data_IF_345298939306
#
_entry.id   IF_345298939306
#
_cell.length_a   1.000
_cell.length_b   1.000
_cell.length_c   1.000
_cell.angle_alpha   90.00
_cell.angle_beta   90.00
_cell.angle_gamma   90.00
#
_symmetry.space_group_name_H-M   'P 1'
#
loop_
_entity.id
_entity.type
_entity.pdbx_description
1 polymer ?
#
# COMPACT_ATOMS: atom_id res chain seq x y z
N UNK A 1 -3.67 78.21 -12.20
CA UNK A 1 -3.13 77.45 -11.01
C UNK A 1 -4.34 76.87 -10.46
N UNK A 2 -4.53 75.68 -10.24
CA UNK A 2 -3.94 74.86 -10.18
C UNK A 2 -5.06 73.04 -9.93
N UNK A 3 -4.23 72.31 -10.98
CA UNK A 3 -4.33 70.51 -10.65
C UNK A 3 -5.41 69.73 -10.57
N UNK A 4 -5.35 68.95 -11.32
CA UNK A 4 -5.99 67.41 -11.66
C UNK A 4 -6.48 66.92 -9.85
N UNK A 5 -7.63 66.00 -9.66
CA UNK A 5 -7.31 65.14 -8.83
C UNK A 5 -7.64 63.19 -9.74
N UNK A 6 -7.12 62.82 -9.70
CA UNK A 6 -7.27 61.55 -10.48
C UNK A 6 -8.66 60.90 -9.22
N UNK A 7 -9.23 59.44 -10.60
CA UNK A 7 -9.69 58.38 -10.10
C UNK A 7 -9.18 57.86 -8.58
N UNK A 8 -10.42 57.17 -8.28
CA UNK A 8 -9.76 55.53 -7.63
C UNK A 8 -11.09 55.31 -7.23
N UNK A 9 -11.62 54.32 -8.20
CA UNK A 9 -12.51 53.21 -8.62
C UNK A 9 -12.12 52.16 -7.61
N UNK A 10 -12.86 51.64 -6.80
CA UNK A 10 -11.91 50.62 -5.87
C UNK A 10 -12.63 49.31 -5.86
N UNK A 11 -12.40 48.41 -6.70
CA UNK A 11 -12.72 47.37 -7.05
C UNK A 11 -12.19 46.12 -5.98
N UNK A 12 -13.08 45.97 -5.32
CA UNK A 12 -13.37 44.59 -4.18
C UNK A 12 -13.27 43.58 -4.93
N UNK A 13 -12.13 42.82 -5.70
CA UNK A 13 -12.15 41.87 -5.95
C UNK A 13 -11.94 40.36 -4.55
N UNK A 14 -13.57 39.92 -4.54
CA UNK A 14 -13.66 38.75 -3.37
C UNK A 14 -12.98 37.19 -4.04
N UNK A 15 -11.79 36.95 -3.58
CA UNK A 15 -10.93 35.91 -3.85
C UNK A 15 -11.75 34.68 -3.07
N UNK A 16 -12.05 33.68 -3.99
CA UNK A 16 -12.55 32.08 -3.30
C UNK A 16 -11.45 31.53 -3.26
N UNK A 17 -10.87 31.58 -1.81
CA UNK A 17 -10.04 30.10 -1.22
C UNK A 17 -10.83 29.10 -1.56
N UNK A 18 -10.33 28.23 -2.61
CA UNK A 18 -10.67 26.92 -3.07
C UNK A 18 -9.79 26.18 -2.32
N UNK A 19 -10.31 25.64 -1.15
CA UNK A 19 -9.78 24.97 -0.03
C UNK A 19 -8.86 23.87 -0.94
N UNK A 20 -7.55 23.30 -1.08
CA UNK A 20 -7.45 22.12 -1.95
C UNK A 20 -7.14 21.27 -1.15
N UNK A 21 -8.04 20.32 -1.00
CA UNK A 21 -8.18 18.60 -0.42
C UNK A 21 -6.98 17.93 -0.68
N UNK A 22 -6.47 18.26 -0.07
CA UNK A 22 -4.62 17.02 0.53
C UNK A 22 -5.49 15.92 0.77
N UNK A 23 -5.75 15.20 -0.28
CA UNK A 23 -5.88 13.22 -0.36
C UNK A 23 -4.95 12.51 0.26
N UNK A 24 -4.86 12.87 1.74
CA UNK A 24 -3.93 11.97 2.78
C UNK A 24 -3.43 10.82 2.16
N UNK A 25 -2.54 10.61 1.29
CA UNK A 25 -1.64 9.54 1.33
C UNK A 25 -2.42 7.75 2.25
N UNK A 26 -2.78 6.85 1.77
CA UNK A 26 -2.53 6.02 2.63
C UNK A 26 -0.96 5.16 2.70
N UNK A 27 -0.37 5.28 3.82
CA UNK A 27 0.75 5.15 4.45
C UNK A 27 1.65 3.75 3.43
N UNK A 28 0.47 3.14 3.01
CA UNK A 28 0.84 1.72 2.81
C UNK A 28 0.65 2.09 0.97
N UNK A 29 0.41 2.98 0.38
CA UNK A 29 0.25 2.86 -0.98
C UNK A 29 1.98 3.21 -2.06
N UNK A 30 1.75 2.49 -2.80
CA UNK A 30 2.79 2.50 -3.97
C UNK A 30 3.36 1.19 -3.61
N UNK A 31 4.66 0.99 -4.46
CA UNK A 31 5.55 0.21 -4.76
C UNK A 31 6.58 -0.42 -3.62
N UNK A 32 6.92 -1.37 -3.04
CA UNK A 32 7.49 -1.94 -1.80
C UNK A 32 8.40 -3.71 -2.40
N UNK A 33 9.61 -3.51 -2.43
CA UNK A 33 10.56 -4.74 -2.33
C UNK A 33 10.98 -4.81 -1.10
N UNK A 34 11.27 -6.32 -1.20
CA UNK A 34 12.06 -6.62 0.11
C UNK A 34 12.25 -8.53 -0.16
N UNK A 35 12.37 -8.69 1.54
CA UNK A 35 12.22 -10.97 1.34
C UNK A 35 12.17 -11.32 2.49
N UNK A 36 12.38 -12.29 2.28
CA UNK A 36 11.71 -13.12 3.81
C UNK A 36 11.85 -14.56 3.58
N UNK A 37 10.48 -15.21 4.18
CA UNK A 37 10.58 -16.72 3.93
C UNK A 37 9.38 -17.52 4.01
N UNK A 38 8.71 -18.24 3.18
CA UNK A 38 8.21 -19.04 3.31
C UNK A 38 8.29 -20.34 4.30
N UNK A 39 7.17 -20.61 4.81
CA UNK A 39 7.60 -22.11 5.30
C UNK A 39 6.20 -22.80 5.08
N UNK A 40 6.68 -24.42 4.34
CA UNK A 40 5.62 -25.05 3.90
C UNK A 40 5.18 -25.54 5.33
N UNK A 41 3.59 -26.30 4.68
CA UNK A 41 3.20 -27.40 5.74
C UNK A 41 4.15 -28.42 5.83
N UNK A 42 4.98 -29.25 4.95
CA UNK A 42 6.17 -29.85 4.87
C UNK A 42 7.08 -30.16 5.75
N UNK A 43 7.39 -28.96 6.46
CA UNK A 43 8.37 -28.43 7.18
C UNK A 43 9.59 -27.54 6.53
N UNK A 44 9.87 -27.72 5.22
CA UNK A 44 10.63 -26.84 4.23
C UNK A 44 10.00 -25.37 4.54
N UNK A 45 11.24 -24.78 4.58
CA UNK A 45 11.62 -23.07 4.65
C UNK A 45 12.41 -22.95 3.31
N UNK A 46 11.70 -21.91 2.60
CA UNK A 46 12.50 -21.26 1.34
C UNK A 46 12.84 -20.04 1.48
N UNK A 47 13.79 -19.19 1.05
CA UNK A 47 13.87 -17.66 0.77
C UNK A 47 13.41 -17.17 -0.32
N UNK A 48 12.56 -15.70 0.00
CA UNK A 48 11.49 -15.32 -1.26
C UNK A 48 12.12 -13.94 -1.26
N UNK A 49 12.46 -13.17 -2.28
CA UNK A 49 12.40 -11.61 -2.92
C UNK A 49 11.18 -11.65 -3.65
N UNK A 50 10.30 -10.46 -2.80
CA UNK A 50 8.64 -10.23 -2.89
C UNK A 50 9.01 -8.63 -3.18
N UNK A 51 7.91 -8.24 -4.30
CA UNK A 51 7.76 -7.16 -4.93
C UNK A 51 6.35 -6.95 -4.63
N UNK A 52 6.00 -5.93 -4.00
CA UNK A 52 4.43 -5.77 -3.46
C UNK A 52 4.13 -3.71 -4.09
N UNK A 53 2.80 -4.45 -5.07
CA UNK A 53 2.07 -2.95 -5.09
C UNK A 53 0.86 -2.81 -4.46
N UNK A 54 0.49 -1.75 -3.81
CA UNK A 54 -1.07 -1.39 -3.21
C UNK A 54 -1.52 -0.27 -4.11
N UNK A 55 -2.64 -0.98 -4.18
CA UNK A 55 -3.54 0.02 -5.27
C UNK A 55 -4.84 0.56 -3.89
N UNK A 56 -5.67 1.69 -4.33
CA UNK A 56 -6.06 2.05 -3.36
C UNK A 56 -7.84 1.75 -4.09
N UNK A 57 -8.07 1.23 -2.98
CA UNK A 57 -9.88 0.10 -2.75
C UNK A 57 -10.54 1.41 -2.61
N UNK A 58 -12.01 0.76 -1.98
CA UNK A 58 -13.06 1.43 -1.38
C UNK A 58 -13.10 1.54 -0.43
N UNK A 59 -13.45 2.84 0.28
CA UNK A 59 -12.91 3.02 1.56
C UNK A 59 -11.80 3.14 2.58
N UNK A 60 -12.00 1.66 3.68
CA UNK A 60 -10.52 1.64 4.03
C UNK A 60 -9.65 0.53 3.55
N UNK A 61 -10.23 0.19 2.15
CA UNK A 61 -9.83 -1.38 1.87
C UNK A 61 -8.65 -0.77 0.86
N UNK A 62 -7.67 -1.85 0.41
CA UNK A 62 -6.31 -1.71 -0.33
C UNK A 62 -6.55 -2.94 -0.86
N UNK A 63 -6.36 -2.97 -2.42
CA UNK A 63 -5.86 -3.80 -3.45
C UNK A 63 -4.09 -4.09 -3.12
N UNK A 64 -3.54 -5.52 -2.98
CA UNK A 64 -2.57 -5.84 -3.57
C UNK A 64 -2.28 -6.92 -4.33
N UNK A 65 -1.00 -6.61 -5.07
CA UNK A 65 -0.39 -7.30 -5.92
C UNK A 65 0.74 -7.96 -5.76
N UNK A 66 1.25 -8.95 -5.39
CA UNK A 66 2.46 -9.74 -4.97
C UNK A 66 3.23 -10.88 -5.62
N UNK A 67 4.39 -9.74 -6.17
CA UNK A 67 5.29 -11.11 -7.14
C UNK A 67 6.26 -11.29 -6.26
N UNK A 68 6.77 -12.51 -5.99
CA UNK A 68 7.50 -13.45 -4.94
C UNK A 68 8.38 -14.57 -5.95
N UNK A 69 10.02 -14.01 -5.66
CA UNK A 69 10.60 -15.14 -6.48
C UNK A 69 10.99 -16.21 -5.77
N UNK A 70 11.65 -17.28 -5.48
CA UNK A 70 11.62 -18.28 -4.87
C UNK A 70 13.55 -18.72 -5.23
N UNK A 71 14.10 -20.03 -5.01
CA UNK A 71 14.85 -20.61 -5.76
C UNK A 71 14.96 -20.76 -7.32
N UNK A 72 13.83 -21.54 -7.58
CA UNK A 72 13.34 -22.33 -8.75
C UNK A 72 12.10 -21.64 -9.29
N UNK A 73 12.17 -20.53 -8.99
CA UNK A 73 10.68 -19.81 -10.19
C UNK A 73 10.18 -18.59 -9.59
N UNK A 74 9.09 -18.12 -9.73
CA UNK A 74 8.13 -17.07 -9.13
C UNK A 74 6.60 -17.68 -9.17
N UNK A 75 5.90 -17.14 -7.59
CA UNK A 75 4.59 -17.07 -7.78
C UNK A 75 3.81 -15.64 -7.79
N UNK A 76 3.01 -15.71 -7.83
CA UNK A 76 2.04 -14.48 -7.61
C UNK A 76 0.61 -14.55 -6.59
N UNK A 77 0.39 -13.73 -6.09
CA UNK A 77 -0.94 -13.30 -4.84
C UNK A 77 -1.62 -12.64 -5.62
N UNK A 78 -2.77 -11.60 -5.05
CA UNK A 78 -3.27 -11.25 -5.25
C UNK A 78 -4.52 -10.95 -4.01
N UNK A 79 -4.89 -9.93 -3.95
CA UNK A 79 -6.05 -9.66 -2.94
C UNK A 79 -6.49 -8.62 -2.03
N UNK A 80 -7.21 -8.45 -0.85
CA UNK A 80 -7.34 -7.21 -0.69
C UNK A 80 -7.35 -7.01 1.13
N UNK A 81 -6.61 -5.66 1.65
CA UNK A 81 -6.65 -5.70 2.88
C UNK A 81 -7.47 -4.13 3.40
N UNK A 82 -8.13 -4.64 4.59
CA UNK A 82 -8.24 -3.59 5.34
C UNK A 82 -7.55 -2.52 6.38
N UNK A 83 -8.06 -1.58 6.19
CA UNK A 83 -6.47 -0.70 7.34
C UNK A 83 -7.58 -0.88 8.79
N UNK A 84 -6.71 -1.53 9.52
CA UNK A 84 -7.39 -1.23 10.76
C UNK A 84 -7.07 -0.41 11.65
N UNK A 85 -6.04 0.12 11.82
CA UNK A 85 -5.53 1.24 12.19
C UNK A 85 -4.51 2.54 11.41
N UNK A 86 -3.48 3.09 11.69
CA UNK A 86 -2.75 4.16 11.35
C UNK A 86 -1.83 2.96 10.60
N UNK A 87 -1.32 2.10 11.37
CA UNK A 87 -0.35 1.43 10.52
C UNK A 87 -0.70 -0.09 10.73
N UNK A 88 -1.85 -0.92 10.76
CA UNK A 88 -2.10 -1.72 10.41
C UNK A 88 -3.25 -2.62 9.71
N UNK A 89 -2.85 -3.62 8.71
CA UNK A 89 -3.81 -3.83 7.46
C UNK A 89 -3.87 -5.35 8.06
N UNK A 90 -5.03 -6.14 7.59
CA UNK A 90 -5.40 -7.38 7.50
C UNK A 90 -6.38 -7.55 6.11
N UNK A 91 -6.49 -8.75 6.18
CA UNK A 91 -7.37 -9.07 5.12
C UNK A 91 -6.71 -10.44 3.90
N UNK A 92 -6.91 -10.78 2.70
CA UNK A 92 -7.19 -12.46 2.34
C UNK A 92 -6.62 -11.98 0.91
N UNK A 93 -5.42 -12.69 0.73
CA UNK A 93 -4.71 -12.97 -0.61
C UNK A 93 -5.24 -14.14 -0.92
N UNK A 94 -4.95 -14.34 -2.35
CA UNK A 94 -5.02 -15.54 -3.20
C UNK A 94 -4.14 -15.77 -4.49
N UNK A 95 -4.11 -16.95 -4.30
CA UNK A 95 -3.42 -17.26 -5.30
C UNK A 95 -3.74 -18.53 -6.38
N UNK A 96 -4.08 -18.22 -7.33
CA UNK A 96 -4.35 -18.82 -8.42
C UNK A 96 -3.62 -19.91 -9.12
N UNK A 97 -2.52 -20.01 -9.32
CA UNK A 97 -1.28 -20.90 -9.35
C UNK A 97 -1.18 -21.99 -8.51
N UNK A 98 -1.90 -21.74 -7.41
CA UNK A 98 -1.76 -23.05 -5.97
C UNK A 98 -3.30 -23.62 -6.11
N UNK A 99 -4.30 -22.54 -6.72
CA UNK A 99 -5.81 -22.54 -6.11
C UNK A 99 -5.94 -22.58 -4.65
N UNK A 100 -5.39 -21.42 -4.06
CA UNK A 100 -5.51 -21.57 -2.13
C UNK A 100 -5.56 -19.87 -2.17
N UNK A 101 -6.25 -19.79 -0.82
CA UNK A 101 -6.23 -18.26 -0.20
C UNK A 101 -5.72 -18.66 1.15
N UNK A 102 -5.12 -17.15 1.69
CA UNK A 102 -4.86 -17.13 2.97
C UNK A 102 -5.16 -15.65 3.61
N UNK A 103 -4.90 -15.80 5.04
CA UNK A 103 -4.85 -14.98 5.75
C UNK A 103 -3.57 -13.48 5.93
N UNK A 104 -3.49 -12.33 5.54
CA UNK A 104 -2.82 -11.57 5.63
C UNK A 104 -3.18 -10.56 6.45
N UNK A 105 -1.68 -10.38 7.43
CA UNK A 105 -1.64 -9.13 8.73
C UNK A 105 -0.28 -8.82 7.85
N UNK A 106 -0.76 -7.14 7.99
CA UNK A 106 0.65 -5.88 7.52
C UNK A 106 0.35 -5.24 8.57
N UNK A 107 1.91 -4.58 9.32
CA UNK A 107 2.46 -3.62 9.56
C UNK A 107 3.67 -2.94 9.23
N UNK A 108 3.25 -1.15 9.39
CA UNK A 108 3.49 -0.42 8.60
C UNK A 108 4.38 0.36 9.39
N UNK A 109 5.68 0.62 9.61
CA UNK A 109 7.03 1.66 10.32
C UNK A 109 7.52 2.55 9.36
N UNK A 110 6.79 3.81 9.10
CA UNK A 110 7.64 4.78 8.08
C UNK A 110 7.76 3.99 6.67
N UNK A 111 8.97 3.89 6.42
CA UNK A 111 9.57 3.43 4.72
C UNK A 111 9.66 1.83 4.75
N UNK A 112 9.61 1.41 6.13
CA UNK A 112 9.23 -0.57 5.76
C UNK A 112 8.09 -0.89 6.58
N UNK A 113 7.43 -2.02 5.84
CA UNK A 113 7.04 -3.12 6.54
C UNK A 113 6.63 -4.39 6.50
N UNK A 114 6.57 -5.38 7.27
CA UNK A 114 6.04 -6.36 7.58
C UNK A 114 5.34 -7.06 7.38
N UNK A 115 5.40 -8.19 6.26
CA UNK A 115 3.80 -8.88 5.91
C UNK A 115 4.03 -10.34 6.68
N UNK A 116 3.21 -11.01 7.09
CA UNK A 116 2.95 -12.07 7.29
C UNK A 116 1.23 -12.65 6.89
N UNK A 117 1.71 -13.38 6.32
CA UNK A 117 0.51 -14.13 5.86
C UNK A 117 0.77 -15.95 5.94
N UNK A 118 -0.45 -16.30 6.26
CA UNK A 118 -1.17 -18.33 6.71
C UNK A 118 -2.26 -18.61 5.32
N UNK A 119 -1.78 -19.70 5.02
CA UNK A 119 -2.52 -20.73 3.94
C UNK A 119 -2.60 -21.91 4.58
N UNK A 120 -3.29 -22.80 3.33
CA UNK A 120 -3.70 -24.16 4.05
C UNK A 120 -1.93 -24.76 3.15
N UNK A 121 -1.29 -24.06 2.70
CA UNK A 121 0.28 -24.32 2.31
C UNK A 121 1.33 -24.17 3.24
N UNK A 122 0.50 -23.47 3.85
CA UNK A 122 1.79 -22.66 5.25
C UNK A 122 1.88 -21.45 5.22
N UNK A 123 2.85 -20.85 5.82
CA UNK A 123 3.00 -19.46 6.37
C UNK A 123 4.04 -18.62 5.70
N UNK A 124 4.30 -17.43 5.32
CA UNK A 124 5.46 -16.42 5.09
C UNK A 124 5.45 -15.22 6.31
N UNK A 125 6.62 -14.79 5.97
CA UNK A 125 6.92 -13.72 6.73
C UNK A 125 8.01 -12.85 5.66
N UNK A 126 7.72 -11.76 5.69
CA UNK A 126 8.86 -10.83 4.29
C UNK A 126 8.50 -9.60 5.15
N UNK A 127 9.84 -8.90 4.91
CA UNK A 127 10.34 -7.48 5.43
C UNK A 127 10.64 -6.44 3.82
N UNK A 128 10.05 -5.56 3.85
CA UNK A 128 9.95 -4.96 2.69
C UNK A 128 9.76 -3.69 2.97
N UNK A 129 10.94 -2.55 1.96
CA UNK A 129 11.20 -1.32 1.89
C UNK A 129 10.26 -0.63 0.96
N UNK A 130 9.73 0.45 1.03
CA UNK A 130 9.16 1.30 -0.08
C UNK A 130 10.22 1.62 -1.10
N UNK A 131 10.16 1.63 -2.40
CA UNK A 131 10.70 2.19 -3.52
C UNK A 131 10.49 3.68 -4.01
#
# INVERSE_FOLDING_TARGET
>A
MMRYIFACLLTITVGAFAGVAVAKATPIAGSWAGGGSVKLTSGQVEKVRCRIRYEKGSGRTVVLYVRCAHSNGTFQVSGRVVKLSKSFYSGRLYSEQYGTAGDVGISVSGNRQTVKAKSSKGTATVILTKQ
#
